data_IF_626048100341
#
_entry.id   IF_626048100341
#
_cell.length_a   1.000
_cell.length_b   1.000
_cell.length_c   1.000
_cell.angle_alpha   90.00
_cell.angle_beta   90.00
_cell.angle_gamma   90.00
#
_symmetry.space_group_name_H-M   'P 1'
#
loop_
_entity.id
_entity.type
_entity.pdbx_description
1 polymer ?
#
# COMPACT_ATOMS: atom_id res chain seq x y z
N UNK A 1 -13.51 -27.74 -4.48
CA UNK A 1 -12.41 -26.97 -4.98
C UNK A 1 -12.85 -25.59 -5.47
N UNK A 2 -14.35 -25.02 -5.07
CA UNK A 2 -14.31 -23.53 -5.69
C UNK A 2 -14.00 -22.91 -4.54
N UNK A 3 -14.16 -22.93 -3.15
CA UNK A 3 -14.13 -22.19 -1.83
C UNK A 3 -12.28 -21.72 -2.23
N UNK A 4 -11.36 -22.61 -2.32
CA UNK A 4 -10.01 -22.21 -2.26
C UNK A 4 -9.83 -21.25 -3.77
N UNK A 5 -10.31 -21.78 -4.95
CA UNK A 5 -10.44 -20.57 -5.96
C UNK A 5 -10.90 -19.28 -5.40
N UNK A 6 -11.93 -18.92 -4.73
CA UNK A 6 -12.56 -17.67 -4.12
C UNK A 6 -11.69 -17.32 -3.28
N UNK A 7 -11.04 -17.80 -2.55
CA UNK A 7 -10.08 -17.40 -1.38
C UNK A 7 -8.49 -16.61 -1.67
N UNK A 8 -8.48 -17.29 -2.75
CA UNK A 8 -7.12 -16.80 -3.92
C UNK A 8 -7.40 -15.68 -4.59
N UNK A 9 -9.16 -15.10 -5.12
CA UNK A 9 -9.38 -14.37 -6.01
C UNK A 9 -9.41 -12.63 -5.32
N UNK A 10 -9.90 -13.46 -3.62
CA UNK A 10 -10.19 -11.86 -2.83
C UNK A 10 -8.61 -11.37 -2.34
N UNK A 11 -7.88 -12.66 -2.15
CA UNK A 11 -6.43 -12.43 -1.61
C UNK A 11 -5.94 -11.33 -2.64
N UNK A 12 -5.77 -12.47 -4.11
CA UNK A 12 -5.39 -10.88 -5.35
C UNK A 12 -5.87 -10.15 -5.36
N UNK A 13 -7.24 -9.24 -5.42
CA UNK A 13 -7.71 -8.28 -5.49
C UNK A 13 -7.39 -7.22 -4.23
N UNK A 14 -6.93 -7.85 -2.88
CA UNK A 14 -6.67 -6.88 -1.75
C UNK A 14 -5.09 -6.66 -2.27
N UNK A 15 -4.24 -7.22 -2.75
CA UNK A 15 -2.81 -7.32 -3.29
C UNK A 15 -3.06 -6.52 -4.65
N UNK A 16 -3.58 -6.23 -5.03
CA UNK A 16 -3.88 -5.45 -7.00
C UNK A 16 -3.92 -3.98 -5.97
N UNK A 17 -5.02 -3.75 -5.45
CA UNK A 17 -4.79 -1.99 -5.21
C UNK A 17 -3.71 -1.23 -4.98
N UNK A 18 -3.36 -1.81 -3.83
CA UNK A 18 -1.66 -1.16 -3.38
C UNK A 18 -0.59 -1.76 -4.45
N UNK A 19 -0.76 -2.75 -5.15
CA UNK A 19 0.12 -3.02 -6.32
C UNK A 19 0.00 -1.58 -7.56
N UNK A 20 -0.96 -1.60 -7.58
CA UNK A 20 -1.35 -0.48 -9.05
C UNK A 20 -0.95 1.02 -8.48
N UNK A 21 -1.31 1.39 -7.25
CA UNK A 21 -1.29 2.47 -6.76
C UNK A 21 0.43 2.58 -6.47
N UNK A 22 1.09 1.84 -6.09
CA UNK A 22 2.37 1.67 -6.19
C UNK A 22 2.96 2.01 -7.09
N UNK A 23 2.69 1.40 -8.41
CA UNK A 23 3.55 1.68 -9.57
C UNK A 23 2.62 3.15 -10.01
N UNK A 24 1.47 3.61 -9.71
CA UNK A 24 1.57 4.91 -10.37
C UNK A 24 2.67 6.30 -9.06
N UNK A 25 2.64 5.83 -7.76
CA UNK A 25 2.80 6.33 -7.18
C UNK A 25 5.31 6.80 -7.60
N UNK A 26 5.16 5.37 -7.66
CA UNK A 26 6.85 4.91 -7.95
C UNK A 26 7.00 5.68 -9.26
N UNK A 27 6.01 5.73 -10.47
CA UNK A 27 5.95 6.84 -11.48
C UNK A 27 6.37 7.99 -11.62
N UNK A 28 5.23 8.53 -10.88
CA UNK A 28 5.00 9.75 -10.26
C UNK A 28 6.43 10.56 -9.67
N UNK A 29 7.09 9.28 -8.74
CA UNK A 29 8.13 10.03 -7.72
C UNK A 29 9.55 10.05 -8.99
N UNK A 30 9.65 8.62 -9.83
CA UNK A 30 10.47 9.40 -10.51
C UNK A 30 10.06 10.17 -11.88
N UNK A 31 9.00 10.88 -12.08
CA UNK A 31 8.88 11.38 -13.39
C UNK A 31 8.85 13.32 -12.27
N UNK A 32 8.32 13.84 -12.16
CA UNK A 32 7.97 15.05 -11.49
C UNK A 32 7.41 15.08 -10.08
N UNK A 33 6.72 14.48 -9.60
CA UNK A 33 5.97 14.00 -8.66
C UNK A 33 4.94 13.50 -8.91
N UNK A 34 4.12 13.04 -7.74
CA UNK A 34 3.04 12.58 -7.49
C UNK A 34 1.36 13.12 -7.33
N UNK A 35 0.62 13.32 -8.24
CA UNK A 35 -1.06 13.95 -8.23
C UNK A 35 -1.58 13.67 -8.32
N UNK A 36 -2.45 13.75 -7.18
CA UNK A 36 -3.73 12.97 -6.26
C UNK A 36 -4.96 13.90 -6.85
N UNK A 37 -5.68 13.49 -7.58
CA UNK A 37 -7.13 14.37 -7.50
C UNK A 37 -7.70 15.00 -6.27
N UNK A 38 -8.30 15.93 -5.90
CA UNK A 38 -9.03 16.25 -5.03
C UNK A 38 -10.43 16.66 -5.42
N UNK A 39 -11.45 16.77 -4.22
CA UNK A 39 -12.64 17.59 -4.51
C UNK A 39 -12.43 19.21 -4.64
N UNK A 40 -11.39 19.49 -3.93
CA UNK A 40 -11.02 21.56 -4.32
C UNK A 40 -9.93 21.75 -4.90
N UNK A 41 -9.34 20.56 -5.27
CA UNK A 41 -8.25 20.71 -5.98
C UNK A 41 -7.07 19.43 -6.32
N UNK A 42 -5.84 19.67 -7.07
CA UNK A 42 -4.71 18.58 -6.69
C UNK A 42 -3.68 18.40 -5.89
N UNK A 43 -3.25 17.40 -4.72
CA UNK A 43 -2.59 17.49 -4.08
C UNK A 43 -1.44 17.28 -5.25
N UNK A 44 0.09 18.17 -4.84
CA UNK A 44 0.99 17.73 -5.90
C UNK A 44 2.18 17.26 -4.89
N UNK A 45 2.72 16.00 -5.03
CA UNK A 45 3.95 15.80 -3.87
C UNK A 45 4.83 15.71 -4.65
N UNK A 46 5.96 16.46 -4.43
CA UNK A 46 7.41 16.93 -5.23
C UNK A 46 8.66 16.15 -4.52
N UNK A 47 9.69 15.83 -4.98
CA UNK A 47 10.57 15.66 -4.13
C UNK A 47 10.96 14.45 -3.25
N UNK A 48 11.09 14.82 -1.94
CA UNK A 48 11.10 13.38 -0.61
C UNK A 48 9.53 13.40 -0.60
N UNK A 49 9.06 14.13 -0.43
CA UNK A 49 7.37 13.93 0.19
C UNK A 49 6.55 12.88 -1.24
N UNK A 50 7.30 12.72 -2.48
CA UNK A 50 6.97 11.76 -3.78
C UNK A 50 7.41 10.42 -2.95
N UNK A 51 8.75 10.32 -3.06
CA UNK A 51 9.11 9.02 -2.34
C UNK A 51 8.72 8.75 -1.05
N UNK A 52 8.40 9.88 -0.42
CA UNK A 52 7.84 9.08 1.17
C UNK A 52 6.41 8.52 1.16
N UNK A 53 5.85 9.28 0.03
CA UNK A 53 4.21 8.85 -0.13
C UNK A 53 4.42 7.37 -0.99
N UNK A 54 5.67 7.02 -1.38
CA UNK A 54 5.72 5.23 -2.12
C UNK A 54 5.51 4.68 -0.99
N UNK A 55 5.85 5.44 0.11
CA UNK A 55 6.27 3.76 1.31
C UNK A 55 4.56 3.24 1.25
N UNK A 56 3.75 3.80 1.45
CA UNK A 56 2.53 3.59 1.95
C UNK A 56 1.93 2.60 0.99
N UNK A 57 1.40 2.63 -0.38
CA UNK A 57 1.21 1.61 -1.17
C UNK A 57 2.47 0.43 -0.72
N UNK A 58 3.71 0.29 -0.57
CA UNK A 58 4.60 -0.55 -0.40
C UNK A 58 4.09 -1.41 1.10
N UNK A 59 4.38 -0.77 1.88
CA UNK A 59 3.80 -1.21 3.45
C UNK A 59 2.41 -1.80 2.90
N UNK A 60 1.54 -1.09 2.81
CA UNK A 60 0.32 -1.77 2.76
C UNK A 60 0.46 -3.24 1.37
N UNK A 61 1.05 -2.87 0.36
CA UNK A 61 1.23 -4.68 -0.25
C UNK A 61 2.17 -5.52 0.65
N UNK A 62 2.83 -4.95 1.28
CA UNK A 62 3.64 -5.70 1.92
C UNK A 62 2.37 -6.44 2.88
N UNK A 63 2.02 -6.33 4.21
CA UNK A 63 0.99 -6.50 4.75
C UNK A 63 -0.06 -7.26 4.53
N UNK A 64 -0.66 -6.93 2.99
CA UNK A 64 -1.45 -8.13 2.48
C UNK A 64 -0.82 -9.01 2.04
N UNK A 65 0.16 -8.91 1.78
CA UNK A 65 1.28 -10.97 1.20
C UNK A 65 1.63 -11.17 2.53
N UNK A 66 1.81 -11.05 3.62
CA UNK A 66 1.77 -10.92 5.20
C UNK A 66 0.45 -12.04 5.20
N UNK A 67 -0.91 -11.16 5.00
CA UNK A 67 -1.72 -12.04 5.48
C UNK A 67 -2.33 -12.76 4.29
N UNK A 68 -2.09 -12.85 3.22
CA UNK A 68 -2.75 -13.58 2.59
C UNK A 68 -1.78 -14.79 1.73
N UNK A 69 -0.05 -14.85 1.86
CA UNK A 69 0.80 -15.91 2.02
C UNK A 69 1.85 -15.92 2.50
N UNK A 70 1.04 -16.90 3.67
CA UNK A 70 2.04 -17.32 4.59
C UNK A 70 3.11 -18.08 4.14
N UNK A 71 4.19 -17.26 3.68
CA UNK A 71 5.70 -17.99 3.20
C UNK A 71 6.22 -18.06 4.43
N UNK A 72 5.97 -17.03 5.72
CA UNK A 72 6.79 -16.80 7.27
C UNK A 72 6.00 -17.85 7.91
N UNK A 73 6.47 -18.42 8.92
CA UNK A 73 5.92 -19.20 10.00
C UNK A 73 5.58 -18.43 11.18
N UNK A 74 3.84 -17.93 10.99
CA UNK A 74 3.50 -16.80 11.93
C UNK A 74 2.04 -17.07 12.25
N UNK A 75 1.58 -17.03 13.89
CA UNK A 75 0.17 -17.05 14.25
C UNK A 75 -0.69 -16.49 13.29
N UNK A 76 -1.96 -16.76 13.16
CA UNK A 76 -2.99 -16.01 11.87
C UNK A 76 -3.48 -14.81 12.95
N UNK A 77 -2.94 -14.57 14.40
CA UNK A 77 -3.31 -13.25 15.05
C UNK A 77 -2.20 -12.30 14.77
N UNK A 78 -0.96 -13.06 14.65
CA UNK A 78 0.30 -12.41 14.48
C UNK A 78 1.02 -11.84 13.05
N UNK A 79 0.26 -12.33 12.07
CA UNK A 79 -0.17 -11.84 10.74
C UNK A 79 -1.02 -10.98 10.63
N UNK A 80 -2.27 -11.13 11.15
CA UNK A 80 -3.14 -9.98 10.96
C UNK A 80 -2.88 -8.66 11.53
N UNK A 81 -2.09 -8.90 12.96
CA UNK A 81 -1.55 -7.84 13.64
C UNK A 81 -0.55 -6.78 12.72
N UNK A 82 0.54 -7.95 12.41
CA UNK A 82 1.63 -6.84 11.41
C UNK A 82 0.87 -6.34 10.29
N UNK A 83 0.06 -7.12 9.03
CA UNK A 83 -0.45 -6.85 8.62
C UNK A 83 -1.22 -5.18 8.46
N UNK A 84 -1.99 -5.27 9.64
CA UNK A 84 -2.47 -3.80 10.51
C UNK A 84 -1.65 -3.09 10.69
N UNK A 85 -0.65 -3.07 11.58
CA UNK A 85 0.31 -2.31 12.15
C UNK A 85 1.16 -1.49 10.69
N UNK A 86 1.95 -2.55 9.77
CA UNK A 86 2.14 -1.95 8.36
C UNK A 86 1.36 -0.90 7.79
N UNK A 87 0.43 -1.13 7.85
CA UNK A 87 -0.86 -0.62 6.92
C UNK A 87 -1.14 0.76 7.30
N UNK A 88 -0.95 0.87 9.00
CA UNK A 88 -1.14 2.17 9.97
C UNK A 88 -0.05 2.99 9.78
N UNK A 89 1.24 2.20 10.03
CA UNK A 89 2.53 2.88 9.71
C UNK A 89 2.90 4.02 8.31
N UNK A 90 2.29 2.93 6.92
CA UNK A 90 2.31 3.84 5.92
C UNK A 90 1.18 5.18 5.46
N UNK A 91 0.34 4.42 6.27
CA UNK A 91 -0.75 5.75 6.67
C UNK A 91 -0.30 7.00 7.17
N UNK A 92 0.61 7.00 8.16
CA UNK A 92 1.00 7.84 8.47
C UNK A 92 2.28 8.46 7.70
N UNK A 93 3.08 7.48 7.10
CA UNK A 93 3.98 8.25 6.70
C UNK A 93 3.26 9.07 5.35
N UNK A 94 2.67 8.73 5.10
CA UNK A 94 1.99 8.91 3.57
C UNK A 94 0.95 11.04 4.38
N UNK A 95 0.40 10.93 4.91
CA UNK A 95 -0.11 11.90 5.89
C UNK A 95 1.24 12.67 6.14
N UNK A 96 2.16 12.27 6.78
CA UNK A 96 3.45 13.14 7.17
C UNK A 96 4.27 13.55 5.88
N UNK A 97 4.54 13.23 4.81
CA UNK A 97 4.68 13.82 2.97
C UNK A 97 3.51 14.33 2.76
N UNK A 98 2.47 14.66 2.74
CA UNK A 98 1.54 15.52 2.35
C UNK A 98 2.01 16.85 3.42
N UNK A 99 2.36 17.08 4.88
CA UNK A 99 2.62 17.98 5.37
C UNK A 99 3.73 18.90 5.44
N UNK A 100 4.80 18.34 4.69
CA UNK A 100 6.08 18.63 4.46
C UNK A 100 6.32 19.95 3.21
#
# INVERSE_FOLDING_TARGET
MSEVIQSKTKAFIHCAIPFLMLGYFLFGALSEGIVIPGREGSLALLGISAWLACLFPLLWLTGDLIRHYPNVPMSTKARNMASTILTVVGALIFFYATTM
#
